data_IF_779605611041
#
_entry.id   IF_779605611041
#
_cell.length_a   1.000
_cell.length_b   1.000
_cell.length_c   1.000
_cell.angle_alpha   90.00
_cell.angle_beta   90.00
_cell.angle_gamma   90.00
#
_symmetry.space_group_name_H-M   'P 1'
#
loop_
_entity.id
_entity.type
_entity.pdbx_description
1 polymer ?
#
# COMPACT_ATOMS: atom_id res chain seq x y z
N UNK A 1 -8.83 -19.38 9.80
CA UNK A 1 -8.18 -19.36 8.64
C UNK A 1 -8.42 -18.07 7.73
N UNK A 2 -7.23 -17.31 7.51
CA UNK A 2 -7.55 -15.87 6.62
C UNK A 2 -7.88 -16.19 5.32
N UNK A 3 -8.63 -15.29 4.81
CA UNK A 3 -8.97 -15.08 3.67
C UNK A 3 -7.83 -14.33 2.95
N UNK A 4 -8.45 -15.11 1.39
CA UNK A 4 -7.88 -14.05 0.65
C UNK A 4 -7.98 -13.30 -0.29
N UNK A 5 -9.53 -13.69 -0.15
CA UNK A 5 -10.32 -12.50 -0.89
C UNK A 5 -10.14 -10.54 -0.61
N UNK A 6 -10.32 -9.94 -1.91
CA UNK A 6 -9.75 -8.23 -1.67
C UNK A 6 -11.08 -7.89 -1.35
N UNK A 7 -12.42 -8.33 -1.15
CA UNK A 7 -13.85 -7.79 -0.68
C UNK A 7 -14.64 -9.02 0.01
N UNK A 8 -15.47 -8.26 1.34
CA UNK A 8 -15.94 -8.90 1.74
C UNK A 8 -17.40 -8.24 2.36
N UNK A 9 -18.82 -9.40 1.87
CA UNK A 9 -19.83 -8.47 2.88
C UNK A 9 -19.99 -7.76 4.13
N UNK A 10 -20.67 -6.83 4.31
CA UNK A 10 -20.82 -6.54 5.92
C UNK A 10 -21.56 -7.73 6.49
N UNK A 11 -22.22 -8.60 5.76
CA UNK A 11 -22.76 -10.06 6.33
C UNK A 11 -21.51 -10.72 7.12
N UNK A 12 -20.58 -11.42 5.99
CA UNK A 12 -19.72 -12.09 6.18
C UNK A 12 -18.62 -11.11 7.67
N UNK A 13 -18.13 -9.71 7.09
CA UNK A 13 -17.19 -9.07 8.16
C UNK A 13 -17.78 -9.40 9.55
N UNK A 14 -18.68 -9.21 9.82
CA UNK A 14 -19.56 -8.92 10.76
C UNK A 14 -19.38 -10.57 11.86
N UNK A 15 -20.16 -11.48 11.06
CA UNK A 15 -19.64 -12.79 11.40
C UNK A 15 -18.43 -13.34 11.87
N UNK A 16 -17.61 -13.16 11.05
CA UNK A 16 -16.06 -13.41 10.84
C UNK A 16 -15.03 -13.02 11.71
N UNK A 17 -15.51 -11.63 12.22
CA UNK A 17 -14.74 -10.48 12.92
C UNK A 17 -15.16 -11.50 14.61
N UNK A 18 -16.41 -12.06 15.06
CA UNK A 18 -16.12 -12.87 16.05
C UNK A 18 -16.55 -14.43 16.39
N UNK A 19 -15.23 -14.62 15.22
CA UNK A 19 -15.25 -16.09 14.30
C UNK A 19 -16.58 -17.04 14.57
N UNK A 20 -17.64 -16.12 13.86
CA UNK A 20 -18.82 -16.74 14.06
C UNK A 20 -18.73 -17.39 12.27
N UNK A 21 -19.25 -18.67 12.44
CA UNK A 21 -19.68 -18.57 10.76
C UNK A 21 -20.90 -18.50 9.77
N UNK A 22 -20.83 -17.44 8.89
CA UNK A 22 -21.74 -16.63 8.13
C UNK A 22 -22.60 -17.55 7.24
N UNK A 23 -22.11 -18.60 7.37
CA UNK A 23 -23.32 -19.69 6.49
C UNK A 23 -24.11 -20.65 7.14
N UNK A 24 -23.64 -20.63 8.17
CA UNK A 24 -24.43 -21.71 9.82
C UNK A 24 -26.17 -20.84 9.91
N UNK A 25 -27.01 -21.77 9.83
CA UNK A 25 -28.62 -21.52 9.96
C UNK A 25 -28.86 -21.74 11.36
N UNK A 26 -29.26 -20.13 11.48
CA UNK A 26 -29.76 -19.95 12.79
C UNK A 26 -31.31 -19.05 12.95
N UNK A 27 -31.82 -19.23 14.33
CA UNK A 27 -33.25 -18.47 14.22
C UNK A 27 -32.73 -17.31 15.04
N UNK A 28 -31.54 -16.78 15.65
CA UNK A 28 -31.13 -15.33 16.27
C UNK A 28 -29.38 -15.11 15.59
N UNK A 29 -29.37 -13.92 15.63
CA UNK A 29 -27.76 -13.75 15.81
C UNK A 29 -27.27 -13.38 17.04
N UNK A 30 -25.94 -13.42 17.17
CA UNK A 30 -25.02 -13.24 18.45
C UNK A 30 -24.83 -11.86 18.76
N UNK A 31 -25.08 -11.13 19.86
CA UNK A 31 -25.41 -9.80 19.80
C UNK A 31 -23.93 -9.33 19.12
N UNK A 32 -22.76 -9.31 19.22
CA UNK A 32 -21.66 -9.45 18.84
C UNK A 32 -21.82 -9.24 17.29
N UNK A 33 -22.54 -10.15 16.59
CA UNK A 33 -22.49 -9.90 15.62
C UNK A 33 -23.51 -9.18 14.80
N UNK A 34 -24.33 -8.82 15.70
CA UNK A 34 -25.98 -7.47 15.63
C UNK A 34 -24.59 -5.77 16.04
N UNK A 35 -23.91 -6.37 16.43
CA UNK A 35 -22.90 -4.76 17.10
C UNK A 35 -22.24 -4.50 15.99
N UNK A 36 -21.66 -5.76 14.87
CA UNK A 36 -20.64 -5.35 14.21
C UNK A 36 -21.43 -4.73 13.10
N UNK A 37 -22.49 -5.50 13.00
CA UNK A 37 -23.57 -5.08 11.91
C UNK A 37 -24.35 -3.43 12.07
N UNK A 38 -24.25 -2.71 13.15
CA UNK A 38 -24.22 -1.23 13.77
C UNK A 38 -23.48 -0.91 13.39
N UNK A 39 -22.26 -0.67 14.08
CA UNK A 39 -21.12 -0.41 13.29
C UNK A 39 -20.67 -0.22 12.21
N UNK A 40 -20.59 -1.04 11.59
CA UNK A 40 -20.44 -1.57 10.05
C UNK A 40 -21.40 -0.25 8.87
N UNK A 41 -22.80 -0.29 9.42
CA UNK A 41 -23.43 0.51 8.51
C UNK A 41 -23.60 1.84 9.14
N UNK A 42 -23.15 2.23 9.86
CA UNK A 42 -23.25 3.42 10.72
C UNK A 42 -22.14 4.29 10.46
N UNK A 43 -20.42 3.36 10.19
CA UNK A 43 -19.57 4.12 9.43
C UNK A 43 -20.05 4.14 8.13
N UNK A 44 -20.22 3.44 7.07
CA UNK A 44 -20.69 3.57 5.90
C UNK A 44 -21.74 4.62 5.41
N UNK A 45 -22.64 4.96 6.73
CA UNK A 45 -23.65 6.10 5.99
C UNK A 45 -23.19 7.16 6.49
N UNK A 46 -22.28 7.38 7.29
CA UNK A 46 -20.85 8.50 7.50
C UNK A 46 -20.50 9.06 6.81
N UNK A 47 -19.93 7.82 5.85
CA UNK A 47 -19.50 8.04 5.21
C UNK A 47 -17.58 7.92 5.30
N UNK A 48 -17.42 7.30 6.59
CA UNK A 48 -16.01 6.74 7.54
C UNK A 48 -15.70 5.83 6.63
N UNK A 49 -16.10 4.64 6.26
CA UNK A 49 -15.90 3.35 5.30
C UNK A 49 -16.48 3.23 4.25
N UNK A 50 -15.57 3.51 2.84
CA UNK A 50 -16.50 3.37 1.69
C UNK A 50 -16.71 1.68 1.27
N UNK A 51 -17.96 1.80 0.79
CA UNK A 51 -18.59 0.83 0.63
C UNK A 51 -19.10 0.66 -1.15
N UNK A 52 -18.34 -0.06 -1.69
CA UNK A 52 -18.54 -0.44 -3.23
C UNK A 52 -19.60 -0.45 -3.86
N UNK A 53 -20.86 -0.97 -3.33
CA UNK A 53 -22.10 -1.41 -3.68
C UNK A 53 -22.89 -0.41 -3.08
N UNK A 54 -22.87 1.09 -2.44
CA UNK A 54 -23.57 1.64 -1.98
C UNK A 54 -22.94 2.88 -1.59
N UNK A 55 -23.04 3.60 -2.55
CA UNK A 55 -22.75 4.71 -3.01
C UNK A 55 -23.27 6.19 -2.14
N UNK A 56 -22.76 7.12 -1.63
CA UNK A 56 -23.51 7.96 -0.51
C UNK A 56 -24.02 9.40 -1.42
N UNK A 57 -23.33 9.53 -2.70
CA UNK A 57 -24.48 10.36 -3.47
C UNK A 57 -25.74 10.21 -3.61
N UNK A 58 -26.17 11.58 -4.05
CA UNK A 58 -27.84 11.28 -4.68
C UNK A 58 -28.05 11.06 -6.00
N UNK A 59 -28.46 9.77 -6.39
CA UNK A 59 -28.83 9.70 -7.33
C UNK A 59 -28.99 10.48 -8.54
N UNK A 60 -28.69 11.00 -9.52
CA UNK A 60 -29.34 12.22 -10.31
C UNK A 60 -30.28 11.87 -10.76
N UNK A 61 -31.61 12.95 -11.23
CA UNK A 61 -33.04 12.27 -11.44
C UNK A 61 -32.82 11.59 -12.78
N UNK A 62 -32.30 11.71 -13.70
CA UNK A 62 -31.93 11.40 -14.77
C UNK A 62 -31.38 10.49 -15.44
N UNK A 63 -30.93 9.91 -13.98
CA UNK A 63 -30.13 8.41 -14.45
C UNK A 63 -30.32 7.39 -14.65
N UNK A 64 -29.71 6.65 -15.61
CA UNK A 64 -30.00 5.27 -15.98
C UNK A 64 -29.25 4.25 -14.97
N UNK A 65 -28.45 4.75 -14.29
CA UNK A 65 -27.83 3.88 -13.07
C UNK A 65 -28.87 3.60 -11.89
N UNK A 66 -28.87 2.45 -12.01
CA UNK A 66 -29.06 0.84 -10.97
C UNK A 66 -29.86 1.91 -9.74
N UNK A 67 -30.64 2.52 -9.21
CA UNK A 67 -31.04 2.95 -7.69
C UNK A 67 -30.44 2.06 -6.62
N UNK A 68 -30.18 0.58 -6.60
CA UNK A 68 -29.78 -0.16 -6.03
C UNK A 68 -28.25 -0.27 -5.14
N UNK A 69 -27.43 1.13 -6.36
CA UNK A 69 -26.21 0.93 -5.83
C UNK A 69 -26.07 2.33 -4.62
N UNK A 70 -27.51 3.04 -4.83
CA UNK A 70 -27.05 4.07 -3.82
C UNK A 70 -27.98 3.94 -2.71
N UNK A 71 -27.74 4.83 -1.13
CA UNK A 71 -27.93 4.21 -0.11
C UNK A 71 -28.92 4.60 0.10
N UNK A 72 -29.41 5.72 -0.69
CA UNK A 72 -30.89 6.21 -0.24
C UNK A 72 -31.87 5.82 -0.22
N UNK A 73 -31.56 4.70 -1.29
CA UNK A 73 -33.00 3.90 -1.64
C UNK A 73 -33.04 2.49 -0.66
N UNK A 74 -31.54 2.08 0.55
CA UNK A 74 -31.57 1.30 1.78
C UNK A 74 -31.74 2.31 2.49
N UNK A 75 -32.75 3.20 2.59
CA UNK A 75 -32.07 4.28 3.80
C UNK A 75 -32.89 3.62 5.12
N UNK A 76 -34.15 3.62 5.18
CA UNK A 76 -34.63 3.07 6.21
C UNK A 76 -34.57 1.51 6.60
N UNK A 77 -34.00 0.49 5.60
CA UNK A 77 -33.16 -0.68 5.89
C UNK A 77 -31.74 -1.00 6.65
N UNK A 78 -31.19 0.54 6.56
CA UNK A 78 -29.90 1.41 7.27
C UNK A 78 -30.21 1.48 8.34
N UNK A 79 -31.32 2.29 8.66
CA UNK A 79 -31.88 3.14 9.80
C UNK A 79 -32.19 1.72 10.70
N UNK A 80 -33.17 1.12 10.21
CA UNK A 80 -33.45 0.05 11.41
C UNK A 80 -32.30 -0.98 11.92
N UNK A 81 -31.44 -1.24 11.01
CA UNK A 81 -30.10 -2.46 10.74
C UNK A 81 -29.35 -1.69 12.39
N UNK A 82 -28.89 0.25 12.42
CA UNK A 82 -28.49 0.86 12.90
C UNK A 82 -29.28 1.08 14.39
N UNK A 83 -30.45 1.08 14.66
CA UNK A 83 -30.89 0.81 16.19
C UNK A 83 -31.50 -0.63 16.19
N UNK A 84 -30.81 -1.50 15.39
CA UNK A 84 -31.64 -2.75 15.88
C UNK A 84 -32.72 -3.44 15.87
N UNK A 85 -33.84 -2.13 15.10
CA UNK A 85 -35.06 -3.05 15.16
C UNK A 85 -35.13 -4.17 13.67
N UNK A 86 -34.41 -4.26 12.87
CA UNK A 86 -34.19 -5.07 11.80
C UNK A 86 -32.81 -5.57 11.37
N UNK A 87 -33.09 -6.34 10.45
CA UNK A 87 -31.45 -6.90 10.36
C UNK A 87 -31.89 -7.45 8.49
N UNK A 88 -31.60 -6.77 7.54
CA UNK A 88 -31.95 -7.04 6.16
C UNK A 88 -31.08 -7.57 5.83
N UNK A 89 -31.01 -9.28 5.99
CA UNK A 89 -29.80 -10.11 5.06
C UNK A 89 -29.32 -10.00 3.58
N UNK A 90 -30.44 -9.83 2.85
CA UNK A 90 -30.48 -9.34 1.47
C UNK A 90 -29.19 -8.01 1.37
N UNK A 91 -29.44 -6.93 2.17
CA UNK A 91 -28.72 -5.73 2.25
C UNK A 91 -27.28 -5.94 2.74
N UNK A 92 -27.29 -6.94 4.07
CA UNK A 92 -26.31 -7.12 4.31
C UNK A 92 -25.42 -8.00 3.72
N UNK A 93 -25.46 -8.58 2.53
CA UNK A 93 -25.12 -9.33 1.59
C UNK A 93 -24.47 -8.57 0.58
N UNK A 94 -25.18 -7.78 0.23
CA UNK A 94 -25.44 -6.79 -0.99
C UNK A 94 -24.15 -5.56 -0.21
N UNK A 95 -23.77 -5.25 1.03
CA UNK A 95 -22.67 -4.40 0.62
C UNK A 95 -21.56 -4.56 0.81
N UNK A 96 -20.67 -4.47 -0.16
CA UNK A 96 -19.03 -4.54 0.02
C UNK A 96 -18.35 -4.15 0.47
N UNK A 97 -17.42 -4.12 0.90
CA UNK A 97 -16.38 -3.54 1.70
C UNK A 97 -14.99 -3.67 1.06
N UNK A 98 -14.05 -3.32 0.56
CA UNK A 98 -12.78 -3.80 0.04
C UNK A 98 -11.64 -3.78 1.73
N UNK A 99 -10.79 -4.33 1.31
CA UNK A 99 -10.00 -4.96 2.41
C UNK A 99 -9.14 -3.48 2.78
N UNK A 100 -8.75 -2.86 1.80
CA UNK A 100 -7.91 -1.74 1.90
C UNK A 100 -8.91 -1.02 2.41
N UNK A 101 -10.04 -0.46 2.02
CA UNK A 101 -10.69 1.00 2.38
C UNK A 101 -11.18 0.39 4.38
N UNK A 102 -11.41 -1.24 4.53
CA UNK A 102 -11.64 -1.63 6.08
C UNK A 102 -10.35 -1.61 7.01
N UNK A 103 -9.43 -1.50 6.29
CA UNK A 103 -7.69 -1.53 7.36
C UNK A 103 -7.21 -0.10 7.42
N UNK A 104 -7.81 0.64 6.61
CA UNK A 104 -7.48 2.04 6.52
C UNK A 104 -8.65 2.48 7.92
N UNK A 105 -9.65 2.42 7.29
CA UNK A 105 -10.95 2.95 8.75
C UNK A 105 -11.02 2.48 10.11
N UNK A 106 -10.25 1.31 10.03
CA UNK A 106 -9.36 0.06 11.55
C UNK A 106 -8.69 0.96 11.74
N UNK A 107 -7.57 1.27 11.19
CA UNK A 107 -6.58 2.01 11.35
C UNK A 107 -6.64 3.53 11.82
N UNK A 108 -7.90 4.13 11.12
CA UNK A 108 -8.08 5.71 11.61
C UNK A 108 -9.40 5.61 12.54
N UNK A 109 -9.74 4.86 13.63
CA UNK A 109 -10.98 4.58 14.82
C UNK A 109 -9.42 3.95 15.36
N UNK A 110 -8.40 3.48 15.53
CA UNK A 110 -7.21 2.68 16.42
C UNK A 110 -8.22 1.27 16.66
N UNK A 111 -8.86 0.75 15.50
CA UNK A 111 -9.45 -0.46 15.76
C UNK A 111 -8.37 -1.60 15.61
N UNK A 112 -8.47 -2.80 16.54
CA UNK A 112 -7.64 -3.81 16.03
C UNK A 112 -8.01 -4.70 14.50
N UNK A 113 -6.77 -4.99 13.51
CA UNK A 113 -7.23 -5.66 12.88
C UNK A 113 -7.63 -6.94 12.79
N UNK A 114 -9.01 -7.57 12.47
CA UNK A 114 -8.95 -8.45 12.60
C UNK A 114 -8.08 -9.79 11.68
N UNK A 115 -7.93 -10.68 12.78
CA UNK A 115 -6.89 -12.06 12.30
C UNK A 115 -7.44 -12.65 10.91
N UNK A 116 -8.97 -12.51 11.00
CA UNK A 116 -9.20 -13.71 9.77
C UNK A 116 -9.41 -12.81 8.49
N UNK A 117 -8.70 -11.36 8.42
CA UNK A 117 -8.35 -10.69 6.96
C UNK A 117 -7.32 -10.34 7.49
N UNK A 118 -6.71 -10.09 8.45
CA UNK A 118 -5.26 -9.36 8.53
C UNK A 118 -4.49 -10.31 9.04
N UNK A 119 -4.17 -11.70 9.10
CA UNK A 119 -3.56 -11.90 9.90
C UNK A 119 -1.75 -12.05 10.09
N UNK A 120 -1.65 -11.64 11.64
CA UNK A 120 -0.11 -11.49 11.74
C UNK A 120 1.09 -11.69 10.92
N UNK A 121 1.79 -10.68 10.40
CA UNK A 121 2.84 -11.09 9.40
C UNK A 121 2.72 -11.06 8.01
N UNK A 122 1.33 -10.85 7.30
CA UNK A 122 1.03 -10.63 6.03
C UNK A 122 1.80 -9.43 5.52
N UNK A 123 2.09 -9.67 4.50
CA UNK A 123 3.06 -8.48 3.68
C UNK A 123 1.27 -8.21 2.81
N UNK A 124 0.98 -7.53 3.07
CA UNK A 124 -0.64 -6.61 2.54
C UNK A 124 -0.06 -5.42 1.38
N UNK A 125 1.19 -4.41 1.50
CA UNK A 125 1.76 -4.25 0.60
C UNK A 125 3.08 -5.03 -0.56
N UNK A 126 2.21 -6.21 -1.02
CA UNK A 126 2.75 -7.29 -2.09
C UNK A 126 3.42 -6.17 -3.23
N UNK A 127 4.85 -6.41 -3.19
CA UNK A 127 5.50 -5.43 -4.67
C UNK A 127 5.19 -6.57 -5.14
N UNK A 128 4.60 -6.65 -6.79
CA UNK A 128 4.31 -7.64 -7.55
C UNK A 128 6.07 -7.42 -8.32
N UNK A 129 6.77 -8.83 -8.50
CA UNK A 129 7.96 -9.08 -9.25
C UNK A 129 7.85 -8.32 -10.35
N UNK A 130 9.15 -8.04 -10.68
CA UNK A 130 9.19 -6.98 -11.69
C UNK A 130 8.23 -7.26 -13.36
N UNK A 131 7.96 -8.67 -13.40
CA UNK A 131 7.50 -9.36 -14.28
C UNK A 131 6.13 -9.86 -13.60
N UNK A 132 5.87 -9.49 -12.94
CA UNK A 132 4.58 -10.56 -12.21
C UNK A 132 5.14 -11.97 -11.54
N UNK A 133 4.16 -12.93 -11.19
CA UNK A 133 4.77 -14.37 -10.32
C UNK A 133 4.93 -14.80 -11.31
N UNK A 134 5.52 -16.30 -11.43
CA UNK A 134 6.26 -17.12 -12.40
C UNK A 134 4.86 -18.01 -12.79
N UNK A 135 3.57 -17.74 -12.44
CA UNK A 135 2.22 -18.21 -12.50
C UNK A 135 1.74 -17.60 -13.74
N UNK A 136 2.25 -16.18 -13.82
CA UNK A 136 1.42 -15.14 -15.47
C UNK A 136 2.09 -15.63 -16.00
N UNK A 137 3.14 -16.58 -16.23
CA UNK A 137 4.56 -16.77 -17.27
C UNK A 137 4.12 -18.70 -17.80
N UNK A 138 3.65 -18.88 -17.42
CA UNK A 138 3.29 -20.55 -17.33
C UNK A 138 2.40 -20.79 -19.00
N UNK A 139 3.07 -21.38 -19.79
CA UNK A 139 2.20 -21.72 -20.87
C UNK A 139 2.04 -22.72 -20.69
N UNK A 140 1.23 -23.54 -21.56
CA UNK A 140 0.60 -24.95 -21.98
C UNK A 140 1.58 -25.62 -23.20
N UNK A 141 1.94 -26.83 -22.50
CA UNK A 141 2.87 -26.89 -23.92
C UNK A 141 2.35 -28.65 -24.15
N UNK A 142 1.68 -28.72 -25.66
CA UNK A 142 1.10 -29.83 -25.71
C UNK A 142 1.98 -31.29 -25.67
N UNK A 143 1.81 -32.21 -24.88
CA UNK A 143 2.54 -33.72 -24.76
C UNK A 143 2.77 -34.33 -25.26
N UNK A 144 3.98 -35.20 -25.60
CA UNK A 144 4.22 -36.17 -26.92
C UNK A 144 3.16 -37.16 -26.35
N UNK A 145 2.84 -37.33 -25.75
CA UNK A 145 2.10 -38.73 -25.30
C UNK A 145 0.48 -38.00 -24.71
N UNK A 146 -0.47 -38.85 -25.11
CA UNK A 146 -1.52 -38.43 -25.04
C UNK A 146 -2.46 -38.81 -23.45
N UNK A 147 -2.34 -37.83 -22.58
CA UNK A 147 -2.64 -38.30 -21.06
C UNK A 147 -1.55 -37.46 -20.18
N UNK A 148 -0.68 -36.36 -21.22
CA UNK A 148 0.37 -35.78 -20.14
C UNK A 148 0.50 -34.99 -20.00
N UNK A 149 1.45 -34.05 -19.34
CA UNK A 149 1.13 -32.87 -19.07
C UNK A 149 2.42 -31.94 -19.20
N UNK A 150 2.57 -31.03 -19.99
CA UNK A 150 3.64 -29.83 -20.13
C UNK A 150 3.72 -28.58 -19.73
N UNK A 151 4.53 -27.96 -19.12
CA UNK A 151 4.45 -26.21 -19.05
C UNK A 151 5.60 -25.88 -19.62
N UNK A 152 5.63 -24.88 -20.00
CA UNK A 152 7.29 -23.72 -20.25
C UNK A 152 6.86 -22.93 -19.78
N UNK A 153 7.50 -21.94 -18.84
CA UNK A 153 7.63 -20.69 -18.01
C UNK A 153 8.10 -19.57 -19.24
N UNK A 154 7.56 -18.77 -20.23
CA UNK A 154 7.84 -17.79 -21.13
C UNK A 154 7.56 -16.37 -20.96
N UNK A 155 8.25 -15.47 -20.77
CA UNK A 155 7.73 -14.10 -20.10
C UNK A 155 7.89 -13.76 -21.37
N UNK A 156 6.42 -13.15 -21.94
CA UNK A 156 6.02 -12.63 -22.81
C UNK A 156 6.51 -11.11 -23.34
N UNK A 157 6.67 -11.43 -25.21
CA UNK A 157 7.87 -10.39 -25.77
C UNK A 157 6.82 -8.88 -25.70
N UNK A 158 6.11 -9.00 -25.22
CA UNK A 158 5.27 -7.40 -25.02
C UNK A 158 6.12 -6.84 -23.26
N UNK A 159 6.52 -7.72 -22.32
CA UNK A 159 6.39 -7.53 -21.42
C UNK A 159 8.62 -7.09 -21.46
N UNK A 160 8.71 -8.08 -22.06
CA UNK A 160 10.52 -7.92 -22.84
C UNK A 160 10.60 -6.32 -23.57
N UNK A 161 9.66 -5.83 -24.35
CA UNK A 161 9.79 -4.73 -25.26
C UNK A 161 8.80 -3.41 -24.79
N UNK A 162 8.31 -4.10 -23.43
CA UNK A 162 8.19 -2.69 -22.21
C UNK A 162 9.61 -3.28 -21.47
N UNK A 163 10.42 -2.05 -22.48
CA UNK A 163 10.93 -1.10 -21.34
C UNK A 163 9.88 -1.35 -20.40
N UNK A 164 9.84 -1.19 -19.29
CA UNK A 164 9.63 -0.89 -17.69
C UNK A 164 9.97 0.66 -18.47
N UNK A 165 9.30 1.53 -18.76
CA UNK A 165 9.83 3.27 -18.21
C UNK A 165 9.01 3.36 -16.61
N UNK A 166 10.50 2.81 -15.92
CA UNK A 166 10.88 3.52 -15.35
C UNK A 166 12.03 4.61 -15.98
N UNK A 167 11.24 5.38 -17.08
CA UNK A 167 11.63 7.04 -16.87
C UNK A 167 10.59 6.68 -15.21
N UNK A 168 11.03 7.70 -14.29
CA UNK A 168 11.65 9.13 -14.31
C UNK A 168 10.66 9.83 -15.43
N UNK A 169 9.54 10.10 -15.77
CA UNK A 169 8.83 10.63 -16.49
C UNK A 169 9.27 11.94 -16.15
N UNK A 170 9.67 13.04 -16.87
CA UNK A 170 10.36 13.87 -15.89
C UNK A 170 9.08 14.60 -15.41
N UNK A 171 8.00 14.09 -15.08
CA UNK A 171 6.46 14.91 -15.38
C UNK A 171 5.72 13.85 -14.11
N UNK A 172 5.94 13.08 -13.57
CA UNK A 172 5.53 12.67 -12.44
C UNK A 172 5.76 12.97 -11.01
N UNK A 173 6.20 14.11 -10.69
CA UNK A 173 6.56 14.29 -9.37
C UNK A 173 4.93 14.91 -8.73
N UNK A 174 4.26 13.93 -8.09
CA UNK A 174 3.25 13.77 -7.73
C UNK A 174 3.33 12.32 -6.26
N UNK A 175 4.72 12.17 -6.16
CA UNK A 175 4.98 10.98 -4.72
C UNK A 175 4.17 11.83 -3.65
N UNK A 176 2.88 10.66 -3.09
CA UNK A 176 2.36 10.56 -2.32
C UNK A 176 3.04 10.76 -0.79
N UNK A 177 2.63 11.84 -0.52
CA UNK A 177 3.80 12.64 0.68
C UNK A 177 3.30 11.91 1.74
N UNK A 178 2.24 11.06 1.96
CA UNK A 178 1.52 10.83 3.20
C UNK A 178 2.17 9.39 4.33
N UNK A 179 2.68 8.57 3.28
CA UNK A 179 3.45 7.34 3.61
C UNK A 179 4.79 7.90 4.29
N UNK A 180 5.34 8.66 3.74
CA UNK A 180 7.19 8.44 4.14
C UNK A 180 7.17 9.64 4.98
N UNK A 181 7.88 9.11 6.20
CA UNK A 181 7.99 10.15 7.38
C UNK A 181 9.58 11.43 6.77
N UNK A 182 9.06 12.48 7.21
CA UNK A 182 9.59 13.64 6.86
C UNK A 182 11.26 13.68 6.61
N UNK A 183 11.62 12.66 7.31
CA UNK A 183 12.98 12.24 7.29
C UNK A 183 13.66 11.33 6.21
N UNK A 184 12.63 10.22 6.14
CA UNK A 184 12.81 9.71 4.98
C UNK A 184 12.54 10.15 3.35
N UNK A 185 11.51 11.35 3.35
CA UNK A 185 11.82 11.69 2.28
C UNK A 185 12.76 13.18 1.93
N UNK A 186 13.18 13.60 2.69
CA UNK A 186 14.41 14.50 3.20
C UNK A 186 15.97 13.73 2.68
N UNK A 187 16.18 12.31 2.75
CA UNK A 187 16.98 11.67 2.87
C UNK A 187 16.74 10.89 1.07
N UNK A 188 15.63 10.93 1.03
CA UNK A 188 15.33 10.30 -0.62
C UNK A 188 15.95 11.56 -1.61
N UNK A 189 15.08 12.71 -1.20
CA UNK A 189 15.68 14.08 -2.25
C UNK A 189 17.28 14.41 -2.14
N UNK A 190 17.92 14.23 -0.75
CA UNK A 190 19.11 14.26 -0.92
C UNK A 190 19.99 13.96 -1.61
N UNK A 191 20.02 12.13 -1.58
CA UNK A 191 20.28 11.33 -2.65
C UNK A 191 19.92 11.32 -3.91
N UNK A 192 18.95 11.84 -4.53
CA UNK A 192 18.62 12.01 -5.61
C UNK A 192 19.09 13.09 -6.13
N UNK A 193 19.41 14.47 -5.66
CA UNK A 193 20.03 15.52 -6.10
C UNK A 193 21.72 15.27 -5.96
N UNK A 194 22.10 14.65 -5.27
CA UNK A 194 23.45 14.36 -4.90
C UNK A 194 24.18 12.97 -6.06
N UNK A 195 23.17 12.58 -6.81
CA UNK A 195 23.46 11.43 -8.54
C UNK A 195 23.35 12.63 -8.85
N UNK A 196 22.53 13.22 -9.69
CA UNK A 196 22.37 14.37 -10.32
C UNK A 196 24.02 15.13 -10.23
N UNK A 197 24.26 15.60 -8.86
CA UNK A 197 25.43 16.77 -8.94
C UNK A 197 26.89 16.01 -9.45
N UNK A 198 26.61 14.83 -8.49
CA UNK A 198 28.16 13.72 -8.97
C UNK A 198 28.03 12.96 -10.47
N UNK A 199 27.04 13.05 -11.56
CA UNK A 199 27.05 13.45 -12.50
C UNK A 199 27.70 14.35 -13.65
N UNK A 200 27.78 15.35 -13.12
CA UNK A 200 27.86 16.70 -13.54
C UNK A 200 29.68 16.93 -13.16
N UNK A 201 29.59 16.70 -11.86
CA UNK A 201 30.88 17.23 -10.94
C UNK A 201 31.39 15.86 -10.30
N UNK A 202 32.21 14.85 -10.96
CA UNK A 202 32.65 13.74 -10.44
C UNK A 202 33.54 13.60 -9.00
N UNK A 203 34.35 14.81 -8.98
CA UNK A 203 35.60 14.89 -8.04
C UNK A 203 34.84 15.60 -6.42
N UNK A 204 33.65 15.93 -6.41
CA UNK A 204 32.98 16.67 -5.14
C UNK A 204 33.01 15.67 -3.92
N UNK A 205 33.83 15.27 -2.91
CA UNK A 205 34.37 14.88 -2.17
C UNK A 205 32.28 14.99 -0.99
N UNK A 206 32.12 14.05 -0.38
CA UNK A 206 31.04 14.37 0.12
C UNK A 206 30.54 14.90 1.08
N UNK A 207 32.02 16.03 1.84
CA UNK A 207 31.73 16.99 2.67
C UNK A 207 31.73 18.38 1.93
N UNK A 208 31.84 18.54 0.77
CA UNK A 208 31.47 19.92 -0.12
C UNK A 208 30.24 19.51 -0.77
N UNK A 209 29.76 18.34 -0.58
CA UNK A 209 27.96 17.27 -1.30
C UNK A 209 27.41 18.38 -0.08
N UNK A 210 28.10 18.31 1.25
CA UNK A 210 27.03 18.88 2.23
C UNK A 210 26.96 19.98 2.22
N UNK A 211 27.78 20.47 1.63
CA UNK A 211 27.75 22.29 1.87
C UNK A 211 27.28 22.88 0.44
N UNK A 212 26.66 22.05 -0.56
CA UNK A 212 26.00 22.28 -1.64
C UNK A 212 24.57 23.05 -1.70
N UNK A 213 24.63 24.07 -2.03
CA UNK A 213 23.62 24.85 -2.15
C UNK A 213 22.16 24.44 -2.93
N UNK A 214 22.49 23.47 -3.94
CA UNK A 214 21.25 22.68 -4.10
C UNK A 214 20.99 21.85 -3.01
N UNK A 215 21.52 21.30 -2.23
CA UNK A 215 21.31 20.00 -1.41
C UNK A 215 20.66 20.81 -0.53
N UNK A 216 21.14 21.67 0.01
CA UNK A 216 20.93 22.70 1.12
C UNK A 216 19.35 23.02 0.67
N UNK A 217 19.22 23.47 -0.65
CA UNK A 217 17.60 24.44 0.09
C UNK A 217 16.52 23.71 -0.85
N UNK A 218 17.07 22.00 -1.28
CA UNK A 218 15.86 22.05 -2.18
C UNK A 218 15.77 20.31 -1.68
N UNK A 219 16.61 19.85 -0.95
CA UNK A 219 16.59 18.56 -0.07
C UNK A 219 15.76 18.73 1.18
N UNK A 220 15.55 19.55 1.55
CA UNK A 220 14.63 19.47 2.97
C UNK A 220 16.02 18.57 4.38
N UNK A 221 17.10 18.44 3.67
CA UNK A 221 18.09 18.39 4.90
C UNK A 221 18.78 18.94 5.48
N UNK A 222 18.53 20.61 5.11
CA UNK A 222 19.45 21.23 5.92
C UNK A 222 18.73 21.06 7.71
N UNK A 223 17.91 20.94 8.30
CA UNK A 223 17.47 20.59 9.38
C UNK A 223 18.31 19.00 10.26
N UNK A 224 18.90 18.14 9.21
CA UNK A 224 19.77 17.07 9.45
C UNK A 224 21.23 17.01 8.89
N UNK A 225 21.74 18.24 9.19
CA UNK A 225 23.54 18.06 8.98
C UNK A 225 23.68 17.34 9.84
N UNK A 226 23.73 16.68 10.66
CA UNK A 226 24.74 15.43 11.06
C UNK A 226 24.29 13.85 10.62
N UNK A 227 23.15 13.96 10.12
CA UNK A 227 22.92 12.58 9.37
C UNK A 227 22.85 12.70 7.48
N UNK A 228 23.28 13.94 6.99
CA UNK A 228 23.38 14.51 5.96
C UNK A 228 24.79 13.49 5.07
N UNK A 229 26.20 14.18 5.80
CA UNK A 229 26.66 13.00 5.27
C UNK A 229 26.78 11.61 5.39
N UNK A 230 26.39 10.94 6.00
CA UNK A 230 26.02 8.59 5.56
C UNK A 230 24.68 9.29 5.21
N UNK A 231 23.96 9.70 4.44
CA UNK A 231 22.77 9.38 3.45
C UNK A 231 23.49 9.34 2.33
N UNK A 232 24.63 10.64 2.14
CA UNK A 232 25.36 10.75 1.05
C UNK A 232 26.28 9.24 0.26
N UNK A 233 27.12 9.13 1.52
CA UNK A 233 27.67 8.04 1.56
C UNK A 233 27.25 6.92 1.15
N UNK A 234 26.00 6.90 1.23
CA UNK A 234 25.50 4.83 0.75
C UNK A 234 25.18 4.95 -0.19
N UNK A 235 24.86 6.09 -1.17
CA UNK A 235 25.49 6.13 -3.03
C UNK A 235 26.22 6.78 -3.22
N UNK A 236 27.43 7.57 -2.66
CA UNK A 236 28.62 7.85 -3.15
C UNK A 236 29.53 6.74 -4.39
N UNK A 237 30.01 7.32 -5.14
CA UNK A 237 30.55 6.80 -6.51
C UNK A 237 31.60 6.07 -5.32
N UNK A 238 32.11 4.57 -6.30
CA UNK A 238 33.24 4.50 -5.50
C UNK A 238 34.94 4.70 -5.73
N UNK A 239 35.02 5.68 -6.25
CA UNK A 239 36.20 6.55 -6.38
C UNK A 239 35.63 7.68 -5.46
N UNK A 240 35.11 7.97 -4.51
CA UNK A 240 34.97 8.67 -3.24
C UNK A 240 34.44 7.83 -1.90
N UNK A 241 33.80 6.77 -2.03
CA UNK A 241 33.81 5.85 -0.78
C UNK A 241 35.15 5.18 -0.68
N UNK A 242 35.66 6.10 0.91
CA UNK A 242 37.02 5.64 0.58
C UNK A 242 37.90 6.24 1.81
N UNK A 243 37.87 7.88 1.07
CA UNK A 243 38.46 8.79 1.79
C UNK A 243 38.23 9.80 3.17
N UNK A 244 38.55 8.07 3.95
CA UNK A 244 38.43 8.32 5.82
C UNK A 244 39.50 9.68 5.87
N UNK A 245 38.96 10.51 6.43
CA UNK A 245 40.11 11.59 6.98
C UNK A 245 40.38 11.10 8.55
N UNK A 246 41.36 10.19 8.78
CA UNK A 246 42.03 10.32 10.14
C UNK A 246 43.51 10.71 9.66
N UNK A 247 43.80 11.74 9.90
CA UNK A 247 45.13 12.35 10.18
C UNK A 247 46.07 10.93 10.60
N UNK A 248 47.45 10.71 9.38
CA UNK A 248 48.37 9.76 9.98
C UNK A 248 49.11 10.63 11.27
N UNK A 249 49.04 9.91 11.98
CA UNK A 249 49.62 9.89 13.63
C UNK A 249 51.82 10.65 12.77
N UNK A 250 52.12 11.64 13.13
CA UNK A 250 53.18 11.38 12.86
C UNK A 250 54.53 10.77 13.97
N UNK A 251 54.71 9.52 13.19
CA UNK A 251 55.89 8.90 14.08
C UNK A 251 56.98 9.80 14.32
N UNK A 252 56.74 10.17 15.34
CA UNK A 252 58.37 11.33 16.01
C UNK A 252 59.46 9.93 15.75
N UNK A 253 59.86 10.80 13.99
CA UNK A 253 61.51 10.43 13.71
C UNK A 253 62.56 11.66 14.55
N UNK A 254 63.08 10.95 16.16
CA UNK A 254 63.77 11.45 16.80
C UNK A 254 64.86 10.94 15.92
N UNK A 255 65.63 11.84 14.90
CA UNK A 255 66.67 11.51 14.56
C UNK A 255 68.19 11.21 15.65
N UNK A 256 68.94 11.24 15.33
CA UNK A 256 70.35 11.10 16.10
C UNK A 256 70.80 12.54 16.54
#
# INVERSE_FOLDING_TARGET
>A
MALITDELSVWDISHRWISYDPEGFRFRYPLGVKDNFKLLFEAILHGELFCQTLILAKRPDDSKADPKYYIRTHIDEIYDCIHGSAFNKKLLKWALISRNDFKEWCEHRSIPLPEFWFPPGWKYEFEQPEFGTRAFWATHMEPAEPGGFAIRFEIPEQLKDSKWTGGYSDDALELDSSSLRKNQLAKLCAQQLAIQIWKESPEKTISEMCRDDLIQKYSGAANYQSALPKWLSEIAPVNIKGKRGRPRKKSDESLD
#
